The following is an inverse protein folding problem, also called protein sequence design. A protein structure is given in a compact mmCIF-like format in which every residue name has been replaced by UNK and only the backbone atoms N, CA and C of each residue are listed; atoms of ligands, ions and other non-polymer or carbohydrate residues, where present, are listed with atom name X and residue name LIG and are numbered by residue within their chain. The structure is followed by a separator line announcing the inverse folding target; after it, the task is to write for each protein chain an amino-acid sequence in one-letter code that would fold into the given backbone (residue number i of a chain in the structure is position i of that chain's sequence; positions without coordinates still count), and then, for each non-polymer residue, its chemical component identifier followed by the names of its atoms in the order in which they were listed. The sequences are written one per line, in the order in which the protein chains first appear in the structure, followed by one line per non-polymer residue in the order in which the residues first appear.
data_IF_905798413928
#
_entry.id   IF_905798413928
#
_cell.length_a   1.000
_cell.length_b   1.000
_cell.length_c   1.000
_cell.angle_alpha   90.00
_cell.angle_beta   90.00
_cell.angle_gamma   90.00
#
_symmetry.space_group_name_H-M   'P 1'
#
loop_
_entity.id
_entity.type
_entity.pdbx_description
1 polymer ?
#
# COMPACT_ATOMS: atom_id res chain seq x y z
N UNK A 1 37.11 44.07 -8.46
CA UNK A 1 35.65 43.27 -8.69
C UNK A 1 34.56 43.74 -8.25
N UNK A 2 33.58 44.58 -9.26
CA UNK A 2 32.08 44.75 -8.38
C UNK A 2 31.70 42.90 -7.74
N UNK A 3 30.41 43.03 -7.13
CA UNK A 3 29.94 42.20 -6.50
C UNK A 3 28.88 41.62 -7.46
N UNK A 4 28.28 42.03 -8.43
CA UNK A 4 27.37 41.67 -9.92
C UNK A 4 28.38 40.94 -10.56
N UNK A 5 29.64 40.78 -11.16
CA UNK A 5 29.82 39.99 -11.96
C UNK A 5 31.00 38.88 -11.42
N UNK A 6 31.12 39.38 -10.00
CA UNK A 6 31.82 38.16 -8.97
C UNK A 6 30.52 36.69 -8.89
N UNK A 7 29.48 37.31 -8.46
CA UNK A 7 28.21 36.45 -8.17
C UNK A 7 27.92 35.82 -9.81
N UNK A 8 28.18 36.21 -10.96
CA UNK A 8 28.20 35.16 -11.95
C UNK A 8 29.31 34.26 -12.05
N UNK A 9 29.77 34.29 -11.34
CA UNK A 9 31.35 33.37 -11.08
C UNK A 9 31.06 32.12 -9.75
N UNK A 10 30.15 32.51 -9.23
CA UNK A 10 29.84 31.18 -8.20
C UNK A 10 28.94 30.27 -9.30
N UNK A 11 29.20 28.97 -9.69
CA UNK A 11 28.15 28.18 -10.09
C UNK A 11 27.34 27.96 -9.22
N UNK A 12 26.08 28.61 -9.11
CA UNK A 12 24.62 28.02 -8.93
C UNK A 12 24.52 26.79 -9.70
N UNK A 13 25.28 26.03 -8.83
CA UNK A 13 25.00 24.09 -9.13
C UNK A 13 23.89 23.70 -8.40
N UNK A 14 22.68 22.83 -9.21
CA UNK A 14 21.56 22.78 -8.51
C UNK A 14 22.15 21.47 -7.60
N UNK A 15 21.70 21.83 -6.47
CA UNK A 15 22.25 20.89 -5.57
C UNK A 15 21.81 19.73 -5.74
N UNK A 16 22.96 18.81 -5.75
CA UNK A 16 22.96 17.31 -6.15
C UNK A 16 21.91 16.37 -5.22
N UNK A 17 20.86 15.71 -5.77
CA UNK A 17 20.14 15.40 -4.95
C UNK A 17 20.26 14.00 -5.12
N UNK A 18 21.55 12.94 -4.22
CA UNK A 18 22.33 12.13 -4.24
C UNK A 18 22.70 11.66 -2.67
N UNK A 19 22.38 10.46 -2.66
CA UNK A 19 22.94 9.64 -0.89
C UNK A 19 24.11 9.26 -1.11
N UNK A 20 24.49 9.04 -2.66
CA UNK A 20 25.45 8.70 -3.22
C UNK A 20 25.62 7.21 -3.58
N UNK A 21 24.67 6.51 -2.62
CA UNK A 21 24.13 4.70 -2.54
C UNK A 21 22.74 4.15 -2.61
N UNK A 22 22.74 3.57 -2.97
CA UNK A 22 20.77 2.99 -2.74
C UNK A 22 20.78 2.86 -4.57
N UNK A 23 19.24 2.94 -4.51
CA UNK A 23 18.69 2.10 -6.53
C UNK A 23 18.98 3.89 -7.09
N UNK A 24 18.37 3.56 -8.41
CA UNK A 24 18.56 4.85 -8.83
C UNK A 24 17.43 5.07 -9.47
N UNK A 25 16.88 6.27 -8.60
CA UNK A 25 15.41 6.81 -9.10
C UNK A 25 15.36 7.45 -10.84
N UNK A 26 16.37 8.28 -10.99
CA UNK A 26 16.22 8.78 -12.25
C UNK A 26 17.50 10.00 -12.70
N UNK A 27 17.47 10.74 -13.37
CA UNK A 27 18.50 11.33 -13.67
C UNK A 27 17.71 13.22 -13.69
N UNK A 28 18.50 14.15 -12.86
CA UNK A 28 18.04 15.46 -12.53
C UNK A 28 18.19 16.42 -13.65
N UNK A 29 16.84 16.48 -14.19
CA UNK A 29 16.68 17.34 -15.53
C UNK A 29 17.26 18.89 -15.30
N UNK A 30 18.07 19.29 -14.46
CA UNK A 30 18.84 20.70 -14.52
C UNK A 30 20.16 20.35 -14.83
N UNK A 31 21.04 19.35 -14.12
CA UNK A 31 21.91 19.07 -14.47
C UNK A 31 22.74 17.46 -14.69
N UNK A 32 22.29 16.48 -15.26
CA UNK A 32 22.08 15.39 -15.63
C UNK A 32 22.79 14.29 -14.78
N UNK A 33 22.72 15.26 -13.13
CA UNK A 33 23.53 14.20 -12.31
C UNK A 33 22.62 12.82 -11.87
N UNK A 34 22.66 11.67 -11.16
CA UNK A 34 22.15 10.89 -11.47
C UNK A 34 21.22 11.21 -9.62
N UNK A 35 20.28 10.83 -9.49
CA UNK A 35 19.07 10.46 -8.38
C UNK A 35 19.59 9.06 -7.44
N UNK A 36 20.33 9.22 -6.68
CA UNK A 36 20.56 7.63 -5.78
C UNK A 36 20.13 8.27 -4.41
N UNK A 37 18.80 7.05 -4.00
CA UNK A 37 19.22 7.12 -2.20
C UNK A 37 18.69 5.40 -2.34
N UNK A 38 19.30 5.01 -1.05
CA UNK A 38 18.67 3.97 -0.20
C UNK A 38 17.50 4.69 0.73
N UNK A 39 15.81 4.54 0.33
CA UNK A 39 15.10 4.88 1.10
C UNK A 39 14.92 4.20 2.61
N UNK A 40 15.55 3.11 3.33
CA UNK A 40 15.84 2.89 4.24
C UNK A 40 17.17 3.20 5.43
N UNK A 41 17.92 4.40 4.81
CA UNK A 41 18.62 5.61 5.29
C UNK A 41 18.18 6.24 5.92
N UNK A 42 16.67 7.02 4.97
CA UNK A 42 16.05 8.29 5.60
C UNK A 42 15.74 8.01 6.96
N UNK A 43 15.19 9.13 7.61
CA UNK A 43 14.42 9.19 8.12
C UNK A 43 12.94 7.98 8.71
N UNK A 44 12.45 8.05 7.61
CA UNK A 44 11.58 6.93 7.22
C UNK A 44 11.55 6.30 5.53
N UNK A 45 11.32 4.96 5.54
CA UNK A 45 11.53 4.64 4.31
C UNK A 45 9.96 4.60 3.35
N UNK A 46 8.90 5.58 3.84
CA UNK A 46 7.62 5.48 3.20
C UNK A 46 8.17 6.40 1.94
N UNK A 47 7.51 6.35 1.06
CA UNK A 47 7.04 7.34 -0.65
C UNK A 47 5.55 7.22 -0.72
N UNK A 48 5.18 8.74 -1.37
CA UNK A 48 4.29 9.05 -2.03
C UNK A 48 4.64 9.82 -3.34
N UNK A 49 3.09 8.87 -4.26
CA UNK A 49 3.50 8.93 -5.78
C UNK A 49 2.22 9.68 -6.54
N UNK A 50 2.47 10.94 -6.75
CA UNK A 50 1.15 11.92 -7.21
C UNK A 50 1.19 11.79 -9.03
N UNK A 51 0.50 11.28 -9.92
CA UNK A 51 0.12 11.50 -10.93
C UNK A 51 -0.97 11.63 -11.80
N UNK A 52 -1.06 12.03 -12.96
CA UNK A 52 -2.04 11.90 -13.46
C UNK A 52 -2.35 10.29 -14.49
N UNK A 53 -3.19 10.40 -14.72
CA UNK A 53 -3.21 8.99 -15.73
C UNK A 53 -2.45 9.36 -17.13
N UNK A 54 -1.72 8.17 -17.10
CA UNK A 54 -0.53 8.21 -18.40
C UNK A 54 0.88 9.04 -18.02
N UNK A 55 0.94 9.66 -17.04
CA UNK A 55 2.08 10.41 -16.61
C UNK A 55 3.32 9.28 -16.31
N UNK A 56 3.18 8.07 -16.11
CA UNK A 56 4.16 7.15 -15.67
C UNK A 56 4.12 6.69 -14.81
N UNK A 57 3.15 6.62 -13.93
CA UNK A 57 2.76 5.94 -12.65
C UNK A 57 3.51 4.50 -12.29
N UNK A 58 3.09 3.49 -13.08
CA UNK A 58 3.05 2.49 -12.74
C UNK A 58 4.22 2.03 -13.48
N UNK A 59 4.90 2.74 -14.49
CA UNK A 59 6.11 2.63 -15.22
C UNK A 59 7.29 2.68 -14.26
N UNK A 60 7.27 4.06 -13.13
CA UNK A 60 8.28 4.60 -12.06
C UNK A 60 8.06 3.59 -11.32
N UNK A 61 6.90 3.40 -10.76
CA UNK A 61 7.12 1.93 -9.15
C UNK A 61 7.20 0.74 -9.45
N UNK A 62 7.47 0.37 -10.78
CA UNK A 62 7.89 -0.76 -11.10
C UNK A 62 8.96 -1.16 -11.48
N UNK A 63 10.09 0.00 -11.86
CA UNK A 63 11.39 0.14 -11.95
C UNK A 63 11.81 0.44 -10.59
N UNK A 64 11.39 1.19 -9.50
CA UNK A 64 11.62 0.84 -8.22
C UNK A 64 11.69 0.04 -7.44
N UNK A 65 10.42 -0.79 -7.51
CA UNK A 65 10.29 -2.36 -7.57
C UNK A 65 11.60 -3.19 -8.05
N UNK A 66 11.72 -2.99 -8.97
CA UNK A 66 12.73 -4.25 -9.61
C UNK A 66 14.00 -4.02 -9.21
N UNK A 67 14.77 -2.65 -8.68
CA UNK A 67 15.70 -2.19 -8.72
C UNK A 67 15.32 -2.31 -7.03
N UNK A 68 14.78 -2.17 -6.07
CA UNK A 68 14.74 -2.43 -5.26
C UNK A 68 14.75 -4.07 -4.47
N UNK A 69 14.34 -4.66 -5.28
CA UNK A 69 14.05 -6.27 -5.25
C UNK A 69 16.23 -6.55 -5.66
N UNK A 70 16.59 -6.23 -6.29
CA UNK A 70 17.94 -6.11 -6.51
C UNK A 70 18.78 -6.11 -5.44
N UNK A 71 18.83 -4.49 -4.78
CA UNK A 71 19.33 -4.12 -3.41
C UNK A 71 18.29 -5.30 -2.48
N UNK A 72 17.72 -6.57 -2.20
CA UNK A 72 17.79 -7.37 -1.33
C UNK A 72 16.28 -7.30 -0.55
N UNK A 73 15.23 -6.10 -1.45
CA UNK A 73 14.32 -6.00 -0.37
C UNK A 73 13.38 -6.67 -0.95
N UNK A 74 12.21 -7.60 -0.04
CA UNK A 74 11.26 -8.36 -0.41
C UNK A 74 9.63 -7.22 -0.69
N UNK A 75 9.19 -7.35 -2.02
CA UNK A 75 8.18 -6.25 -1.87
C UNK A 75 6.91 -7.02 -2.01
N UNK A 76 5.84 -6.28 -1.88
CA UNK A 76 4.26 -6.57 -1.66
C UNK A 76 3.72 -5.87 -2.35
N UNK A 77 3.09 -6.00 -3.44
CA UNK A 77 2.06 -4.86 -4.10
C UNK A 77 0.36 -5.19 -3.79
N UNK A 78 -0.03 -4.08 -3.56
CA UNK A 78 -1.29 -4.52 -3.72
C UNK A 78 -2.14 -4.22 -5.14
N UNK A 79 -2.51 -5.07 -6.25
CA UNK A 79 -2.85 -4.38 -7.29
C UNK A 79 -3.84 -4.17 -7.82
N UNK A 80 -5.20 -2.80 -7.42
CA UNK A 80 -6.44 -3.18 -8.13
C UNK A 80 -6.67 -3.11 -9.60
N UNK A 81 -5.37 -2.96 -9.96
CA UNK A 81 -5.89 -2.67 -12.03
C UNK A 81 -4.91 -3.49 -12.87
N UNK A 82 -4.46 -4.71 -12.49
CA UNK A 82 -3.91 -5.74 -12.99
C UNK A 82 -2.16 -5.22 -13.48
N UNK A 83 -1.96 -3.85 -12.84
CA UNK A 83 -0.60 -3.45 -13.91
C UNK A 83 0.66 -4.93 -13.58
N UNK A 84 0.96 -5.11 -12.37
CA UNK A 84 1.92 -5.51 -12.32
C UNK A 84 1.96 -7.22 -12.40
N UNK A 85 1.22 -7.60 -13.06
CA UNK A 85 1.30 -9.35 -13.43
C UNK A 85 2.28 -9.35 -14.25
N UNK A 86 2.77 -8.63 -15.38
CA UNK A 86 3.90 -8.79 -16.14
C UNK A 86 4.96 -8.73 -15.47
N UNK A 87 5.71 -7.96 -14.93
CA UNK A 87 6.72 -7.79 -13.55
C UNK A 87 6.86 -8.82 -13.07
N UNK A 88 5.67 -9.54 -12.44
CA UNK A 88 5.73 -10.44 -11.32
C UNK A 88 6.20 -12.10 -12.31
N UNK A 89 5.44 -12.20 -12.84
CA UNK A 89 5.93 -13.58 -13.43
C UNK A 89 7.07 -13.69 -14.16
N UNK A 90 7.36 -12.62 -14.79
CA UNK A 90 8.76 -11.85 -14.93
C UNK A 90 9.91 -12.50 -14.19
N UNK A 91 9.83 -12.15 -13.10
CA UNK A 91 11.31 -12.29 -11.89
C UNK A 91 10.83 -13.04 -10.89
N UNK A 92 9.67 -13.78 -11.12
CA UNK A 92 9.13 -15.47 -10.38
C UNK A 92 8.75 -15.21 -9.49
N UNK A 93 7.87 -13.94 -8.87
CA UNK A 93 7.26 -13.41 -8.24
C UNK A 93 5.96 -14.51 -7.88
N UNK A 94 5.16 -14.67 -6.80
CA UNK A 94 3.91 -14.90 -6.58
C UNK A 94 2.61 -13.73 -7.03
N UNK A 95 2.03 -14.21 -7.88
CA UNK A 95 0.87 -13.26 -8.42
C UNK A 95 -0.84 -14.35 -7.82
N UNK A 96 -1.35 -13.39 -6.68
CA UNK A 96 -2.14 -13.73 -6.01
C UNK A 96 -3.56 -12.65 -6.47
N UNK A 97 -4.25 -13.89 -7.42
CA UNK A 97 -5.67 -13.18 -7.92
C UNK A 97 -6.50 -13.16 -6.86
N UNK A 98 -7.17 -12.21 -6.57
CA UNK A 98 -8.47 -12.16 -5.35
C UNK A 98 -9.50 -12.12 -6.07
N UNK A 99 -10.76 -13.20 -6.32
CA UNK A 99 -12.07 -12.62 -7.02
C UNK A 99 -12.86 -13.69 -6.01
N UNK A 100 -14.52 -13.51 -6.10
CA UNK A 100 -15.03 -13.89 -5.10
C UNK A 100 -15.32 -15.81 -5.55
N UNK A 101 -14.40 -16.18 -6.66
CA UNK A 101 -14.45 -17.96 -6.54
C UNK A 101 -13.06 -18.17 -7.09
N UNK A 102 -12.09 -17.29 -5.82
CA UNK A 102 -10.53 -17.83 -6.13
C UNK A 102 -10.48 -18.64 -5.71
N UNK A 103 -9.24 -19.51 -5.70
CA UNK A 103 -8.54 -20.38 -4.85
C UNK A 103 -7.70 -19.42 -3.09
N UNK A 104 -7.38 -18.35 -3.47
CA UNK A 104 -6.79 -17.90 -2.67
C UNK A 104 -7.58 -17.38 -1.39
N UNK A 105 -7.45 -17.45 -0.01
CA UNK A 105 -8.32 -16.90 1.05
C UNK A 105 -7.65 -16.23 1.54
N UNK A 106 -8.08 -15.48 2.29
CA UNK A 106 -7.74 -14.63 3.62
C UNK A 106 -8.53 -14.66 4.84
N UNK A 107 -8.56 -15.16 5.88
CA UNK A 107 -9.63 -15.10 7.34
C UNK A 107 -8.78 -13.39 7.89
N UNK A 108 -9.63 -12.45 7.72
CA UNK A 108 -9.68 -11.69 8.59
C UNK A 108 -9.51 -11.58 10.21
N UNK A 109 -9.52 -13.08 10.87
CA UNK A 109 -9.47 -13.52 12.23
C UNK A 109 -7.95 -13.67 12.33
N UNK A 110 -6.81 -14.17 11.50
CA UNK A 110 -5.72 -14.74 11.55
C UNK A 110 -4.99 -13.28 12.47
N UNK A 111 -4.50 -13.95 13.24
CA UNK A 111 -3.72 -13.31 14.16
C UNK A 111 -1.92 -12.95 13.89
N UNK A 112 -1.24 -12.22 13.97
CA UNK A 112 -0.02 -12.48 13.78
C UNK A 112 0.65 -13.41 14.83
N UNK A 113 1.80 -14.24 14.24
CA UNK A 113 2.62 -15.26 14.72
C UNK A 113 3.63 -14.62 15.93
N UNK A 114 3.51 -14.55 17.09
CA UNK A 114 4.14 -13.93 18.22
C UNK A 114 6.00 -13.86 17.62
N UNK A 115 5.88 -12.60 18.31
CA UNK A 115 7.32 -12.28 18.59
C UNK A 115 7.50 -12.62 19.92
N UNK A 116 8.51 -12.33 20.27
CA UNK A 116 8.96 -12.92 21.87
C UNK A 116 9.03 -11.85 22.59
N UNK A 117 8.46 -10.30 21.79
CA UNK A 117 8.66 -9.12 22.09
C UNK A 117 7.02 -8.76 22.70
N UNK A 118 6.19 -9.10 22.01
CA UNK A 118 4.86 -8.93 21.77
C UNK A 118 4.07 -9.55 23.10
N UNK A 119 3.32 -8.46 23.70
CA UNK A 119 2.11 -9.42 24.68
C UNK A 119 1.07 -9.61 24.01
N UNK A 120 0.29 -11.02 24.50
CA UNK A 120 -0.71 -11.50 23.58
C UNK A 120 -1.65 -10.66 23.95
N UNK A 121 -2.09 -9.66 25.08
CA UNK A 121 -3.07 -9.27 25.33
C UNK A 121 -3.24 -8.04 24.15
N UNK A 122 -2.29 -7.19 24.11
CA UNK A 122 -1.85 -6.23 23.43
C UNK A 122 -2.14 -6.60 22.02
N UNK A 123 -1.82 -8.11 21.17
CA UNK A 123 -2.06 -8.54 20.08
C UNK A 123 -3.41 -8.64 19.49
N UNK A 124 -4.28 -9.37 20.28
CA UNK A 124 -5.26 -9.25 20.24
C UNK A 124 -6.49 -8.41 20.48
N UNK A 125 -6.13 -7.46 21.44
CA UNK A 125 -6.80 -6.15 21.27
C UNK A 125 -7.01 -5.22 19.83
N UNK A 126 -5.41 -5.60 19.64
CA UNK A 126 -5.03 -4.86 18.37
C UNK A 126 -5.89 -5.27 17.10
N UNK A 127 -6.44 -6.75 17.04
CA UNK A 127 -6.49 -7.46 16.10
C UNK A 127 -8.28 -7.04 15.96
N UNK A 128 -9.29 -7.22 17.07
CA UNK A 128 -10.49 -6.86 17.30
C UNK A 128 -10.61 -5.53 16.81
N UNK A 129 -9.74 -4.65 16.81
CA UNK A 129 -10.00 -2.91 16.65
C UNK A 129 -9.85 -3.08 15.49
N UNK A 130 -8.60 -3.76 14.50
CA UNK A 130 -8.89 -3.80 13.14
C UNK A 130 -10.05 -4.56 12.55
N UNK A 131 -10.57 -5.76 13.30
CA UNK A 131 -11.81 -6.16 12.85
C UNK A 131 -12.98 -5.72 12.70
N UNK A 132 -13.64 -4.58 13.80
CA UNK A 132 -14.60 -3.73 14.12
C UNK A 132 -14.61 -2.74 12.95
N UNK A 133 -12.81 -2.35 12.93
CA UNK A 133 -12.90 -1.04 11.59
C UNK A 133 -13.31 -2.08 10.11
N UNK A 134 -13.05 -3.14 9.97
CA UNK A 134 -13.25 -4.09 8.61
C UNK A 134 -14.89 -4.03 8.81
N UNK A 135 -15.33 -4.75 9.92
CA UNK A 135 -16.55 -4.48 9.87
C UNK A 135 -17.76 -3.55 9.82
N UNK A 136 -17.40 -2.14 10.03
CA UNK A 136 -17.50 -0.80 9.62
C UNK A 136 -18.07 -0.79 8.15
N UNK A 137 -16.56 -1.11 7.72
CA UNK A 137 -16.47 -1.07 5.73
C UNK A 137 -17.78 -2.07 5.38
N UNK A 138 -18.21 -3.37 6.04
CA UNK A 138 -18.83 -4.20 5.85
C UNK A 138 -20.12 -3.61 5.76
N UNK A 139 -20.49 -3.31 7.01
CA UNK A 139 -22.19 -3.53 7.29
C UNK A 139 -22.48 -1.73 7.04
N UNK A 140 -21.38 -1.01 6.80
CA UNK A 140 -21.97 0.26 6.84
C UNK A 140 -22.46 1.12 8.40
N UNK A 141 -23.18 2.34 8.04
CA UNK A 141 -23.25 2.74 9.61
C UNK A 141 -23.59 2.02 10.87
N UNK A 142 -22.82 1.96 11.13
CA UNK A 142 -23.45 1.49 13.16
C UNK A 142 -23.11 2.11 14.06
N UNK A 143 -24.42 2.36 15.22
CA UNK A 143 -24.37 2.58 16.00
C UNK A 143 -23.69 2.10 17.48
N UNK A 144 -23.40 3.00 18.01
CA UNK A 144 -22.62 2.81 19.21
C UNK A 144 -23.20 1.92 19.93
N UNK A 145 -24.28 1.19 20.34
CA UNK A 145 -24.84 0.47 20.57
C UNK A 145 -24.34 -0.95 20.13
N UNK A 146 -24.40 -0.80 18.91
CA UNK A 146 -24.30 -2.09 18.21
C UNK A 146 -22.79 -2.50 18.01
N UNK A 147 -21.82 -1.37 17.73
CA UNK A 147 -20.69 -1.28 18.01
C UNK A 147 -19.94 -1.88 19.42
N UNK A 148 -20.90 -1.50 20.62
CA UNK A 148 -20.38 -2.41 21.66
C UNK A 148 -20.51 -4.38 21.52
N UNK A 149 -21.97 -4.16 20.95
CA UNK A 149 -22.31 -5.67 20.31
C UNK A 149 -20.97 -6.19 19.48
N UNK A 150 -20.93 -5.89 19.02
CA UNK A 150 -19.72 -6.27 17.45
C UNK A 150 -18.19 -6.54 18.46
N UNK A 151 -17.83 -5.75 19.53
CA UNK A 151 -16.71 -6.06 20.57
C UNK A 151 -16.99 -6.96 21.35
N UNK A 152 -18.41 -7.29 21.98
CA UNK A 152 -18.16 -8.59 22.88
C UNK A 152 -18.40 -9.79 21.48
N UNK A 153 -19.26 -9.58 20.24
CA UNK A 153 -19.46 -11.14 19.53
C UNK A 153 -17.99 -11.27 19.32
N UNK A 154 -17.11 -10.30 18.99
CA UNK A 154 -15.69 -10.99 18.33
C UNK A 154 -14.94 -11.63 19.17
N UNK A 155 -15.02 -11.25 20.53
CA UNK A 155 -14.45 -11.74 21.74
C UNK A 155 -14.73 -13.26 22.05
N UNK A 156 -16.03 -13.01 21.91
CA UNK A 156 -16.84 -14.46 21.92
C UNK A 156 -16.09 -15.67 20.81
N UNK A 157 -15.95 -14.92 19.99
CA UNK A 157 -16.10 -15.64 18.96
C UNK A 157 -14.62 -16.40 18.26
N UNK A 158 -13.87 -15.62 18.92
CA UNK A 158 -12.18 -15.96 19.42
C UNK A 158 -12.28 -16.72 20.73
N UNK A 159 -13.15 -16.75 21.73
CA UNK A 159 -13.01 -17.09 23.10
C UNK A 159 -13.78 -18.94 22.44
N UNK A 160 -14.77 -18.88 21.56
CA UNK A 160 -15.07 -20.34 20.82
C UNK A 160 -13.70 -21.53 20.65
N UNK A 161 -13.08 -20.70 20.11
CA UNK A 161 -11.49 -21.45 19.85
C UNK A 161 -10.44 -21.82 20.72
N UNK A 162 -11.14 -21.01 22.07
CA UNK A 162 -9.96 -21.02 22.95
C UNK A 162 -9.13 -20.12 22.86
N UNK A 163 -9.07 -18.79 21.80
CA UNK A 163 -8.01 -18.16 21.90
C UNK A 163 -8.91 -17.13 22.90
N UNK A 164 -8.01 -16.63 23.57
CA UNK A 164 -8.33 -15.34 25.05
C UNK A 164 -6.71 -14.83 24.82
N UNK A 165 -6.69 -13.64 25.75
CA UNK A 165 -5.46 -12.59 25.73
C UNK A 165 -4.34 -13.24 26.79
N UNK A 166 -5.15 -14.56 27.17
CA UNK A 166 -3.30 -15.75 27.85
C UNK A 166 -3.65 -16.79 26.73
N UNK A 167 -3.60 -16.60 25.54
CA UNK A 167 -3.45 -17.90 25.07
C UNK A 167 -2.25 -18.05 24.45
N UNK A 168 -1.35 -18.82 24.12
CA UNK A 168 -0.29 -18.85 23.35
C UNK A 168 -0.34 -18.88 22.07
N UNK A 169 -0.16 -17.89 20.83
CA UNK A 169 -0.10 -17.77 19.54
C UNK A 169 0.89 -18.31 18.77
N UNK A 170 1.63 -18.90 19.27
CA UNK A 170 2.91 -19.68 18.78
C UNK A 170 2.75 -20.81 18.36
N UNK A 171 1.64 -21.65 19.19
CA UNK A 171 1.13 -23.10 19.04
C UNK A 171 -0.36 -23.29 18.08
N UNK A 172 -0.56 -21.72 17.15
CA UNK A 172 -1.67 -21.42 16.53
C UNK A 172 -1.12 -22.26 15.00
N UNK A 173 -2.37 -22.56 14.64
CA UNK A 173 -2.21 -22.93 13.08
C UNK A 173 -3.39 -21.96 12.31
N UNK A 174 -3.49 -21.92 11.14
CA UNK A 174 -4.46 -21.62 10.42
C UNK A 174 -6.02 -22.29 10.55
N UNK A 175 -6.18 -23.43 10.63
CA UNK A 175 -7.02 -23.81 11.20
C UNK A 175 -7.54 -23.53 12.58
N UNK A 176 -6.64 -22.87 13.18
CA UNK A 176 -7.45 -22.42 14.56
C UNK A 176 -7.88 -21.48 14.82
N UNK A 177 -7.65 -20.61 14.00
CA UNK A 177 -8.63 -19.46 13.52
C UNK A 177 -10.34 -19.56 13.26
N UNK A 178 -11.43 -18.79 14.58
CA UNK A 178 -12.62 -18.83 13.82
C UNK A 178 -12.51 -17.86 12.31
N UNK A 179 -13.46 -17.70 11.82
CA UNK A 179 -13.76 -17.41 10.25
C UNK A 179 -15.24 -16.36 10.63
N UNK A 180 -15.69 -15.81 9.33
CA UNK A 180 -17.07 -15.00 9.81
C UNK A 180 -18.27 -15.71 9.93
N UNK A 181 -18.07 -17.21 9.61
CA UNK A 181 -19.50 -17.68 9.61
C UNK A 181 -19.46 -18.06 11.65
N UNK A 182 -18.47 -18.12 11.97
CA UNK A 182 -17.84 -18.39 13.85
C UNK A 182 -19.16 -17.34 13.91
N UNK A 183 -18.56 -15.70 13.75
CA UNK A 183 -19.03 -14.74 13.61
C UNK A 183 -20.47 -14.51 13.90
N UNK A 184 -20.98 -14.64 12.18
CA UNK A 184 -22.22 -14.97 12.17
C UNK A 184 -22.96 -15.79 13.03
N UNK A 185 -22.73 -16.66 13.46
CA UNK A 185 -23.26 -17.73 14.31
C UNK A 185 -23.52 -17.06 16.10
N UNK A 186 -22.46 -16.34 16.12
CA UNK A 186 -22.66 -15.76 17.67
C UNK A 186 -23.30 -14.62 17.60
N UNK A 187 -23.24 -14.13 16.25
CA UNK A 187 -24.08 -12.60 16.31
C UNK A 187 -26.29 -13.46 15.90
N UNK A 188 -26.02 -14.32 15.55
CA UNK A 188 -27.23 -15.15 15.84
C UNK A 188 -27.92 -14.98 16.95
N UNK A 189 -27.57 -15.47 18.17
CA UNK A 189 -27.77 -15.82 19.29
C UNK A 189 -27.34 -14.69 20.07
N UNK A 190 -26.82 -13.37 19.90
CA UNK A 190 -26.76 -12.62 20.96
C UNK A 190 -27.43 -11.29 20.49
N UNK A 191 -28.74 -11.17 21.63
CA UNK A 191 -29.71 -9.97 21.89
C UNK A 191 -28.84 -9.05 21.43
N UNK A 192 -29.92 -8.20 20.55
CA UNK A 192 -29.55 -6.56 20.25
C UNK A 192 -28.92 -6.90 18.90
N UNK A 193 -28.48 -8.35 18.26
CA UNK A 193 -27.13 -8.22 17.13
C UNK A 193 -28.21 -8.40 15.88
N UNK A 194 -29.67 -8.57 15.94
CA UNK A 194 -30.46 -9.37 14.97
C UNK A 194 -30.14 -8.33 13.35
N UNK A 195 -29.75 -6.86 13.80
CA UNK A 195 -29.58 -6.08 12.46
C UNK A 195 -28.29 -6.13 11.90
N UNK A 196 -26.72 -6.48 13.19
CA UNK A 196 -25.95 -7.03 12.79
C UNK A 196 -25.74 -8.27 11.33
N UNK A 197 -26.67 -9.47 12.39
CA UNK A 197 -26.61 -10.40 11.85
C UNK A 197 -26.84 -10.57 10.02
N UNK A 198 -28.08 -9.66 10.05
CA UNK A 198 -28.68 -9.82 8.91
C UNK A 198 -28.02 -9.01 7.90
N UNK A 199 -27.39 -8.34 7.91
CA UNK A 199 -26.19 -7.27 7.44
C UNK A 199 -24.91 -8.16 7.03
N UNK A 200 -24.54 -9.18 7.90
CA UNK A 200 -23.40 -9.94 7.91
C UNK A 200 -23.64 -11.19 6.92
N UNK A 201 -24.80 -11.45 6.73
CA UNK A 201 -25.18 -12.92 5.61
C UNK A 201 -24.85 -12.87 4.53
N UNK A 202 -24.71 -11.46 4.04
CA UNK A 202 -24.15 -11.20 2.02
C UNK A 202 -22.73 -11.69 2.60
N UNK A 203 -22.27 -11.46 3.10
CA UNK A 203 -20.41 -11.90 3.44
C UNK A 203 -20.11 -13.34 4.23
N UNK A 204 -21.24 -14.28 4.34
CA UNK A 204 -20.92 -15.37 4.77
C UNK A 204 -21.89 -16.24 4.18
N UNK A 205 -23.31 -16.45 3.82
CA UNK A 205 -23.61 -17.32 3.38
C UNK A 205 -24.33 -17.13 1.56
N UNK A 206 -23.84 -15.43 1.46
CA UNK A 206 -24.38 -14.47 0.45
C UNK A 206 -23.28 -14.76 -0.05
N UNK A 207 -23.22 -14.04 -1.53
CA UNK A 207 -22.75 -13.73 -2.97
C UNK A 207 -21.07 -13.61 -2.67
N UNK A 208 -20.92 -13.04 -1.34
CA UNK A 208 -19.87 -12.33 -1.26
C UNK A 208 -18.94 -12.99 -0.17
N UNK A 209 -18.88 -14.22 0.34
CA UNK A 209 -18.91 -14.94 1.34
C UNK A 209 -17.56 -15.71 0.39
N UNK A 210 -17.05 -15.64 -0.56
CA UNK A 210 -16.13 -16.55 -1.23
C UNK A 210 -14.35 -16.62 -0.80
N UNK A 211 -14.38 -15.45 -0.71
CA UNK A 211 -12.91 -14.86 -0.28
C UNK A 211 -12.42 -14.86 1.15
N UNK A 212 -12.80 -14.29 1.61
CA UNK A 212 -12.73 -13.67 3.24
C UNK A 212 -13.86 -14.60 4.45
N UNK A 213 -14.35 -15.94 3.98
CA UNK A 213 -15.35 -16.76 5.16
C UNK A 213 -14.64 -17.93 4.78
N UNK A 214 -13.36 -17.98 4.84
CA UNK A 214 -12.67 -19.81 4.76
C UNK A 214 -10.83 -19.22 5.23
N UNK A 215 -10.47 -20.42 5.88
CA UNK A 215 -8.90 -20.06 6.69
C UNK A 215 -7.68 -20.23 5.41
N UNK A 216 -7.00 -18.89 6.02
CA UNK A 216 -5.74 -18.32 4.98
C UNK A 216 -4.99 -19.56 4.23
N UNK A 217 -4.93 -19.22 3.34
CA UNK A 217 -4.31 -20.14 2.54
C UNK A 217 -2.70 -19.78 1.65
N UNK A 218 -2.54 -18.07 2.30
CA UNK A 218 -1.32 -17.71 1.83
C UNK A 218 -0.23 -17.28 2.43
N UNK A 219 1.43 -17.40 1.94
CA UNK A 219 2.60 -16.91 2.38
C UNK A 219 3.11 -16.08 1.38
N UNK A 220 3.60 -15.11 2.08
CA UNK A 220 4.65 -14.06 1.60
C UNK A 220 6.24 -14.79 1.78
N UNK A 221 6.51 -16.07 0.93
CA UNK A 221 7.92 -16.26 1.22
C UNK A 221 8.87 -16.15 -0.06
N UNK A 222 7.95 -15.38 -0.96
CA UNK A 222 8.62 -15.03 -2.00
C UNK A 222 9.09 -13.27 -2.13
N UNK A 223 10.13 -13.17 -2.75
CA UNK A 223 10.81 -12.10 -2.98
C UNK A 223 9.90 -10.93 -3.08
N UNK A 224 9.15 -11.38 -4.58
CA UNK A 224 7.59 -10.16 -4.47
C UNK A 224 6.61 -11.19 -4.46
N UNK A 225 5.59 -10.49 -3.97
CA UNK A 225 4.40 -10.61 -3.90
C UNK A 225 3.53 -10.17 -4.41
N UNK A 226 2.28 -10.33 -5.39
CA UNK A 226 1.34 -9.41 -5.84
C UNK A 226 -0.33 -9.78 -5.78
N UNK A 227 -0.81 -8.86 -5.00
CA UNK A 227 -1.95 -9.23 -4.79
C UNK A 227 -3.08 -8.52 -5.83
N UNK A 228 -3.57 -9.25 -6.77
CA UNK A 228 -4.37 -8.66 -7.90
C UNK A 228 -6.25 -8.76 -7.63
N UNK A 229 -6.66 -7.14 -7.47
CA UNK A 229 -8.44 -7.37 -6.79
C UNK A 229 -9.15 -6.80 -8.06
N UNK A 230 -8.61 -6.91 -9.20
CA UNK A 230 -9.24 -6.43 -10.54
C UNK A 230 -10.10 -7.00 -10.59
N UNK A 231 -10.56 -7.94 -10.11
CA UNK A 231 -12.05 -8.66 -10.48
C UNK A 231 -12.58 -8.95 -9.71
N UNK A 232 -12.91 -7.93 -8.99
CA UNK A 232 -13.59 -7.60 -7.77
C UNK A 232 -14.71 -6.59 -7.80
N UNK A 233 -15.53 -6.45 -7.56
CA UNK A 233 -16.58 -6.12 -7.86
C UNK A 233 -16.18 -4.54 -7.32
N UNK A 234 -16.42 -2.97 -7.49
CA UNK A 234 -15.80 -1.45 -7.08
C UNK A 234 -16.54 -1.91 -5.37
N UNK A 235 -17.62 -2.18 -4.69
CA UNK A 235 -18.20 -2.40 -3.83
C UNK A 235 -17.18 -3.35 -2.42
N UNK A 236 -16.64 -4.34 -3.21
CA UNK A 236 -15.96 -5.05 -2.64
C UNK A 236 -14.38 -4.71 -2.55
N UNK A 237 -13.72 -3.72 -3.13
CA UNK A 237 -12.38 -3.44 -3.38
C UNK A 237 -11.75 -2.97 -1.81
N UNK A 238 -12.77 -2.05 -1.26
CA UNK A 238 -12.26 -1.38 0.00
C UNK A 238 -11.69 -2.53 1.00
N UNK A 239 -12.78 -2.85 0.91
CA UNK A 239 -13.27 -4.69 1.74
C UNK A 239 -11.91 -5.57 1.71
N UNK A 240 -11.12 -5.84 0.34
CA UNK A 240 -10.19 -6.39 -0.08
C UNK A 240 -9.34 -5.73 0.40
N UNK A 241 -8.89 -4.64 -0.22
CA UNK A 241 -7.69 -3.81 0.48
C UNK A 241 -7.34 -4.46 1.45
N UNK A 242 -8.25 -3.22 2.32
CA UNK A 242 -8.21 -3.67 3.97
C UNK A 242 -7.61 -4.87 4.74
N UNK A 243 -8.41 -6.05 4.30
CA UNK A 243 -8.12 -7.87 4.65
C UNK A 243 -6.45 -7.66 4.16
N UNK A 244 -6.08 -7.11 3.12
CA UNK A 244 -4.80 -7.74 2.31
C UNK A 244 -3.96 -7.02 3.32
N UNK A 245 -4.00 -5.82 3.20
CA UNK A 245 -3.08 -4.93 4.29
C UNK A 245 -2.80 -5.38 5.83
N UNK A 246 -3.93 -5.65 6.31
CA UNK A 246 -3.99 -6.38 7.33
C UNK A 246 -3.33 -7.45 7.88
N UNK A 247 -3.71 -8.77 6.74
CA UNK A 247 -2.60 -9.51 6.51
C UNK A 247 -0.99 -9.46 6.27
N UNK A 248 -0.37 -8.34 5.41
CA UNK A 248 0.50 -8.00 4.63
C UNK A 248 0.78 -7.38 6.76
N UNK A 249 0.35 -6.80 7.21
CA UNK A 249 0.45 -6.09 8.66
C UNK A 249 1.12 -7.36 9.86
N UNK A 250 -0.11 -8.30 9.47
CA UNK A 250 0.44 -9.25 10.62
C UNK A 250 1.72 -10.19 10.30
N UNK A 251 1.81 -10.47 8.68
CA UNK A 251 2.94 -11.05 8.41
C UNK A 251 4.50 -9.94 8.71
N UNK A 252 4.21 -8.66 7.98
CA UNK A 252 5.41 -8.44 8.65
C UNK A 252 6.12 -8.17 9.92
N UNK A 253 5.17 -7.94 10.73
CA UNK A 253 5.44 -8.25 12.21
C UNK A 253 6.55 -9.70 12.93
N UNK A 254 6.21 -10.34 12.23
CA UNK A 254 6.90 -12.13 12.56
C UNK A 254 8.23 -11.66 11.92
N UNK A 255 8.55 -11.02 11.17
CA UNK A 255 10.27 -10.89 10.49
C UNK A 255 10.90 -9.33 10.63
N UNK A 256 12.01 -9.53 10.72
CA UNK A 256 12.67 -7.78 10.50
C UNK A 256 13.39 -7.92 9.35
N UNK A 257 13.05 -7.44 8.40
CA UNK A 257 13.99 -7.52 7.11
C UNK A 257 13.39 -6.13 6.48
N UNK A 258 14.28 -5.90 5.47
CA UNK A 258 13.76 -4.75 4.85
C UNK A 258 12.99 -5.02 3.35
N UNK A 259 11.59 -4.80 3.33
CA UNK A 259 10.68 -4.54 2.94
C UNK A 259 9.80 -3.22 2.26
N UNK A 260 9.22 -3.22 0.96
CA UNK A 260 8.39 -2.54 0.73
C UNK A 260 7.21 -3.31 0.33
N UNK A 261 5.97 -2.07 0.98
CA UNK A 261 4.78 -2.46 0.38
C UNK A 261 4.53 -1.12 -0.83
N UNK A 262 3.67 -1.72 -1.48
CA UNK A 262 2.79 -0.93 -2.29
C UNK A 262 1.24 -1.21 -2.20
N UNK A 263 0.93 0.00 -2.41
CA UNK A 263 -0.41 0.13 -2.35
C UNK A 263 -0.82 1.33 -3.36
N UNK A 264 -1.44 0.69 -4.69
CA UNK A 264 -1.87 1.36 -5.65
C UNK A 264 -3.34 2.10 -5.91
N UNK A 265 -3.57 3.00 -6.12
CA UNK A 265 -4.58 3.58 -6.20
C UNK A 265 -4.66 3.98 -4.92
N UNK A 266 -4.16 4.03 -3.62
CA UNK A 266 -4.95 4.38 -2.15
C UNK A 266 -5.40 5.21 -2.07
N UNK A 267 -6.25 6.05 -2.62
CA UNK A 267 -7.53 7.23 -2.31
C UNK A 267 -8.60 6.14 -2.18
N UNK A 268 -8.57 4.69 -2.82
CA UNK A 268 -9.85 4.02 -2.70
C UNK A 268 -9.84 3.74 -1.07
N UNK A 269 -9.01 3.56 -0.33
CA UNK A 269 -9.43 3.15 1.26
C UNK A 269 -9.53 4.96 1.50
N UNK A 270 -8.73 5.60 1.22
CA UNK A 270 -9.22 7.16 2.17
C UNK A 270 -10.46 8.01 1.91
N UNK A 271 -10.97 7.06 1.37
CA UNK A 271 -12.98 7.71 1.02
C UNK A 271 -13.37 6.92 1.85
N UNK A 272 -12.89 5.68 3.07
CA UNK A 272 -13.45 5.31 4.11
C UNK A 272 -12.62 5.46 5.24
N UNK A 273 -13.26 6.31 6.49
CA UNK A 273 -12.31 6.47 7.12
C UNK A 273 -11.61 5.86 8.57
N UNK A 274 -12.00 4.15 8.48
CA UNK A 274 -11.58 3.59 9.37
C UNK A 274 -10.54 2.75 8.47
N UNK A 275 -10.75 2.20 6.93
CA UNK A 275 -9.60 2.01 5.99
C UNK A 275 -8.36 3.10 6.03
N UNK A 276 -8.56 4.44 5.93
CA UNK A 276 -7.75 5.53 5.93
C UNK A 276 -6.74 5.34 6.94
N UNK A 277 -7.46 5.41 8.60
CA UNK A 277 -6.68 5.13 9.56
C UNK A 277 -5.47 4.06 9.76
N UNK A 278 -6.14 3.01 9.50
CA UNK A 278 -5.31 1.68 9.01
C UNK A 278 -4.24 1.92 8.87
N UNK A 279 -4.32 2.85 7.25
CA UNK A 279 -3.05 2.99 6.13
C UNK A 279 -2.39 3.77 6.49
N UNK A 280 -2.85 4.84 7.46
CA UNK A 280 -2.51 6.34 8.27
C UNK A 280 -1.24 5.19 9.57
N UNK A 281 -2.17 3.96 10.18
CA UNK A 281 -1.36 3.48 11.17
C UNK A 281 -0.10 2.73 10.96
N UNK A 282 -0.37 2.21 9.64
CA UNK A 282 0.86 1.28 9.17
C UNK A 282 1.48 2.32 8.62
N UNK A 283 1.66 3.23 7.99
CA UNK A 283 2.22 4.47 7.59
C UNK A 283 3.27 5.02 8.30
N UNK A 284 3.10 4.96 10.30
CA UNK A 284 3.50 5.29 11.16
C UNK A 284 3.94 4.44 11.50
N UNK A 285 4.14 2.99 11.75
CA UNK A 285 4.63 1.99 12.42
C UNK A 285 5.53 1.46 11.31
N UNK A 286 5.38 1.01 10.40
CA UNK A 286 6.20 0.28 9.25
C UNK A 286 7.88 0.52 9.66
N UNK A 287 8.26 1.84 9.75
CA UNK A 287 9.95 1.67 10.18
C UNK A 287 10.36 0.98 11.28
N UNK A 288 9.67 0.47 12.61
CA UNK A 288 10.06 0.04 13.19
C UNK A 288 10.06 -1.42 12.81
N UNK A 289 9.84 -2.19 11.60
CA UNK A 289 10.42 -3.07 10.99
C UNK A 289 10.80 -3.63 10.29
N UNK A 290 11.42 -2.31 9.48
CA UNK A 290 12.34 -2.25 8.66
C UNK A 290 11.71 -2.14 7.27
N UNK A 291 10.65 -1.77 7.13
CA UNK A 291 9.52 -1.66 6.43
C UNK A 291 9.27 -0.35 5.81
N UNK A 292 9.09 -0.02 4.04
CA UNK A 292 8.43 0.95 3.59
C UNK A 292 6.85 0.83 3.02
N UNK A 293 6.28 1.98 3.26
CA UNK A 293 4.89 2.15 2.74
C UNK A 293 5.23 3.02 1.08
N UNK A 294 4.54 2.55 -0.38
CA UNK A 294 4.88 3.24 -0.82
C UNK A 294 3.25 3.32 -1.61
N UNK A 295 2.34 4.55 -1.49
CA UNK A 295 1.12 5.19 -1.73
C UNK A 295 0.91 6.00 -2.54
N UNK A 296 0.40 4.84 -3.97
CA UNK A 296 0.14 5.78 -4.89
C UNK A 296 -1.12 6.22 -5.29
N UNK A 297 -1.53 7.20 -6.14
CA UNK A 297 -2.80 7.59 -6.73
C UNK A 297 -3.04 8.65 -7.72
N UNK A 298 -3.80 8.96 -8.24
CA UNK A 298 -4.25 9.50 -10.06
C UNK A 298 -5.06 10.49 -9.44
N UNK A 299 -5.75 10.61 -8.03
CA UNK A 299 -6.66 11.66 -7.50
C UNK A 299 -6.31 12.05 -6.34
N UNK A 300 -5.48 13.06 -6.37
CA UNK A 300 -4.95 14.06 -5.10
C UNK A 300 -5.64 14.31 -4.23
N UNK A 301 -6.87 14.63 -4.73
CA UNK A 301 -8.46 15.49 -3.84
C UNK A 301 -8.79 14.58 -3.78
N UNK A 302 -9.15 13.43 -3.68
CA UNK A 302 -9.87 12.06 -2.87
C UNK A 302 -8.95 12.28 -1.93
N UNK A 303 -7.44 11.78 -2.08
CA UNK A 303 -6.45 11.19 -0.95
C UNK A 303 -6.33 12.13 -0.06
N UNK A 304 -6.50 13.91 -0.58
CA UNK A 304 -6.34 14.77 0.49
C UNK A 304 -7.69 15.45 0.96
N UNK A 305 -8.69 14.97 0.47
CA UNK A 305 -9.88 15.19 1.34
C UNK A 305 -10.00 14.40 2.61
N UNK A 306 -9.41 13.21 3.02
CA UNK A 306 -9.41 12.69 3.78
C UNK A 306 -8.33 13.00 4.99
N UNK A 307 -8.71 13.07 6.51
CA UNK A 307 -8.20 13.43 7.60
C UNK A 307 -6.63 13.08 7.33
N UNK A 308 -6.70 12.24 7.36
CA UNK A 308 -5.32 11.48 7.14
C UNK A 308 -3.94 11.32 6.13
N UNK A 309 -5.04 12.05 4.84
CA UNK A 309 -3.98 11.95 3.66
C UNK A 309 -2.64 12.89 4.21
N UNK A 310 -2.72 14.08 4.49
CA UNK A 310 -1.58 14.98 4.85
C UNK A 310 -1.05 14.30 5.70
N UNK A 311 -1.21 13.89 6.89
CA UNK A 311 -0.23 13.13 7.49
C UNK A 311 0.18 11.78 6.99
N UNK A 312 -0.05 11.17 6.29
CA UNK A 312 0.17 9.87 5.11
C UNK A 312 1.48 10.99 4.39
N UNK A 313 1.68 11.50 4.22
CA UNK A 313 2.41 12.88 3.02
C UNK A 313 3.53 12.90 3.50
N UNK A 314 2.98 13.49 5.04
CA UNK A 314 4.36 14.28 5.83
C UNK A 314 5.11 13.23 6.45
N UNK A 315 4.29 11.55 6.90
CA UNK A 315 5.30 11.05 7.23
C UNK A 315 5.92 9.86 5.82
N UNK A 316 6.27 10.69 5.34
CA UNK A 316 6.63 10.52 3.76
C UNK A 316 7.98 10.83 3.13
N UNK A 317 9.08 10.21 3.62
CA UNK A 317 10.61 10.96 3.13
C UNK A 317 11.25 11.45 1.52
N UNK A 318 10.17 10.45 0.89
CA UNK A 318 10.49 10.38 -0.26
C UNK A 318 9.02 10.16 -1.02
N UNK A 319 8.62 11.95 -1.51
CA UNK A 319 7.68 11.86 -2.61
C UNK A 319 8.05 12.52 -4.15
N UNK A 320 6.96 11.62 -4.79
CA UNK A 320 7.40 11.80 -6.48
C UNK A 320 6.12 12.57 -6.86
N UNK A 321 5.98 13.59 -7.67
CA UNK A 321 4.81 14.01 -8.16
C UNK A 321 5.43 13.93 -9.87
N UNK A 322 4.79 12.98 -10.48
CA UNK A 322 4.67 13.02 -11.87
C UNK A 322 4.04 13.99 -12.33
N UNK A 323 3.57 14.14 -14.06
CA UNK A 323 2.60 15.10 -14.58
C UNK A 323 1.53 15.44 -14.08
N UNK A 324 1.10 16.98 -13.67
CA UNK A 324 -0.31 16.85 -13.11
C UNK A 324 -1.63 17.39 -14.10
N UNK A 325 -2.85 17.42 -13.92
CA UNK A 325 -3.44 18.12 -14.58
C UNK A 325 -4.04 19.35 -13.56
N UNK A 326 -4.53 20.16 -15.19
CA UNK A 326 -4.94 21.40 -14.62
C UNK A 326 -5.54 21.43 -13.58
N UNK A 327 -6.56 20.64 -13.29
CA UNK A 327 -7.76 20.95 -12.24
C UNK A 327 -7.17 20.11 -10.76
N UNK A 328 -5.96 19.42 -10.89
CA UNK A 328 -5.20 18.98 -9.44
C UNK A 328 -4.77 19.77 -8.98
N UNK A 329 -3.54 20.96 -10.27
CA UNK A 329 -2.57 21.55 -9.83
C UNK A 329 -1.87 22.56 -8.41
N UNK A 330 -3.32 23.47 -8.12
CA UNK A 330 -3.18 23.89 -7.36
C UNK A 330 -3.83 23.41 -5.70
N UNK A 331 -4.11 21.99 -5.28
CA UNK A 331 -3.80 20.97 -4.47
C UNK A 331 -2.78 20.17 -4.65
N UNK A 332 -1.99 20.38 -5.36
CA UNK A 332 -0.45 19.95 -5.18
C UNK A 332 0.51 20.43 -4.77
N UNK A 333 0.52 22.11 -5.28
CA UNK A 333 1.20 22.90 -5.30
C UNK A 333 1.09 23.48 -3.69
N UNK A 334 0.02 23.68 -3.32
CA UNK A 334 -0.41 23.70 -1.36
C UNK A 334 -0.09 22.67 -0.92
N UNK A 335 -0.17 21.45 -1.39
CA UNK A 335 0.49 20.16 -0.23
C UNK A 335 1.85 20.20 -0.36
N UNK A 336 2.47 20.72 -0.99
CA UNK A 336 4.12 20.16 -1.37
C UNK A 336 4.60 21.49 -1.60
N UNK A 337 3.99 22.49 -1.13
CA UNK A 337 4.54 24.05 -1.15
C UNK A 337 5.49 24.55 -2.51
N UNK A 338 4.73 24.40 -3.53
CA UNK A 338 5.54 24.31 -5.03
C UNK A 338 5.37 25.86 -5.22
N UNK A 339 6.65 26.12 -5.72
CA UNK A 339 6.72 27.53 -6.55
C UNK A 339 6.01 27.72 -7.65
N UNK A 340 5.30 28.52 -8.35
CA UNK A 340 4.94 28.52 -10.00
C UNK A 340 5.76 28.08 -10.69
N UNK A 341 6.87 28.07 -10.80
CA UNK A 341 7.86 27.38 -11.86
C UNK A 341 7.35 26.06 -11.90
N UNK A 342 7.53 25.54 -10.70
CA UNK A 342 8.09 23.90 -10.42
C UNK A 342 5.87 23.84 -10.57
N UNK A 343 5.40 23.96 -10.32
CA UNK A 343 4.11 23.98 -10.83
C UNK A 343 3.51 23.55 -12.66
N UNK A 344 4.14 24.97 -13.54
CA UNK A 344 4.45 24.80 -14.66
C UNK A 344 5.41 23.52 -15.11
N UNK A 345 6.03 23.42 -14.19
CA UNK A 345 7.17 22.58 -14.89
C UNK A 345 6.34 20.58 -14.69
N UNK A 346 5.37 20.85 -13.84
CA UNK A 346 4.31 19.05 -13.67
C UNK A 346 3.23 19.52 -14.63
N UNK A 347 2.78 20.49 -15.25
CA UNK A 347 1.95 20.59 -16.19
C UNK A 347 2.47 20.60 -17.54
N UNK A 348 3.99 20.59 -17.82
CA UNK A 348 4.29 20.35 -19.14
C UNK A 348 5.30 19.31 -18.86
N UNK A 349 5.31 18.42 -18.07
CA UNK A 349 6.16 17.19 -18.21
C UNK A 349 5.78 16.28 -19.11
N UNK A 350 6.90 15.69 -19.48
CA UNK A 350 6.86 14.84 -20.17
C UNK A 350 5.95 13.44 -19.47
N UNK A 351 5.99 12.21 -20.13
CA UNK A 351 5.95 10.89 -19.24
C UNK A 351 7.02 10.40 -18.64
N UNK A 352 7.10 10.07 -17.61
CA UNK A 352 8.00 10.02 -16.40
C UNK A 352 8.88 10.81 -15.92
N UNK A 353 8.56 12.31 -16.00
CA UNK A 353 8.80 13.78 -15.64
C UNK A 353 8.10 14.26 -14.56
N UNK A 354 9.13 14.81 -13.89
CA UNK A 354 8.30 15.24 -12.62
C UNK A 354 9.20 15.72 -11.07
N UNK A 355 9.01 16.01 -10.15
CA UNK A 355 9.40 16.35 -9.20
C UNK A 355 9.91 15.40 -8.56
N UNK A 356 11.45 14.98 -7.86
CA UNK A 356 11.89 13.82 -6.80
C UNK A 356 11.98 14.79 -5.34
N UNK A 357 11.31 14.13 -4.06
CA UNK A 357 11.58 14.57 -3.16
C UNK A 357 12.52 13.70 -2.34
N UNK A 358 13.64 14.10 -1.54
CA UNK A 358 13.73 12.89 -0.58
C UNK A 358 14.40 14.09 0.38
N UNK A 359 13.52 13.76 1.67
CA UNK A 359 13.61 14.54 3.27
C UNK A 359 13.17 16.08 2.71
N UNK A 360 13.97 17.20 3.04
CA UNK A 360 13.55 18.53 2.64
C UNK A 360 14.58 18.98 1.52
N UNK A 361 14.63 18.19 0.48
CA UNK A 361 15.58 18.82 -0.50
C UNK A 361 14.45 17.70 -1.63
N UNK A 362 14.80 18.17 -3.40
CA UNK A 362 14.13 18.18 -4.34
C UNK A 362 14.92 18.68 -5.62
N UNK A 363 14.37 17.93 -6.21
CA UNK A 363 14.98 18.03 -7.89
C UNK A 363 13.37 17.47 -9.11
N UNK A 364 14.17 18.46 -9.70
CA UNK A 364 13.51 18.04 -11.21
C UNK A 364 14.02 16.52 -11.65
N UNK A 365 12.96 16.10 -11.68
CA UNK A 365 13.66 14.00 -11.95
C UNK A 365 13.06 13.87 -13.35
N UNK A 366 13.80 13.02 -14.30
CA UNK A 366 13.47 12.34 -15.16
C UNK A 366 13.92 10.65 -15.42
N UNK A 367 12.96 9.63 -14.75
CA UNK A 367 12.92 8.82 -14.92
C UNK A 367 13.37 8.08 -16.12
N UNK A 368 14.28 7.05 -15.58
CA UNK A 368 15.24 6.35 -16.55
C UNK A 368 15.58 4.86 -16.40
N UNK A 369 14.96 4.35 -17.37
CA UNK A 369 15.29 2.09 -17.26
C UNK A 369 16.30 1.97 -18.60
N UNK A 370 16.77 0.86 -18.18
CA UNK A 370 17.61 0.40 -19.22
C UNK A 370 16.96 -0.45 -20.65
N UNK A 371 17.40 -1.19 -21.28
CA UNK A 371 16.23 -1.57 -22.33
C UNK A 371 15.53 -3.45 -21.78
N UNK A 372 16.73 -3.62 -20.98
CA UNK A 372 16.46 -4.86 -20.47
C UNK A 372 15.36 -4.94 -18.92
N UNK A 373 15.79 -3.37 -18.01
CA UNK A 373 14.60 -3.21 -17.03
C UNK A 373 13.29 -2.82 -17.90
N UNK A 374 13.58 -2.08 -18.91
CA UNK A 374 12.31 -1.73 -19.77
C UNK A 374 11.31 -2.77 -20.31
N UNK A 375 11.90 -4.02 -20.74
CA UNK A 375 11.32 -5.55 -21.41
C UNK A 375 10.58 -5.86 -20.28
N UNK A 376 11.09 -6.02 -19.25
CA UNK A 376 10.32 -6.37 -17.58
C UNK A 376 9.16 -5.75 -17.08
N UNK A 377 9.26 -4.13 -17.24
CA UNK A 377 8.63 -3.74 -15.99
C UNK A 377 7.19 -2.65 -17.23
N UNK A 378 7.26 -3.00 -18.96
CA UNK A 378 6.34 -2.74 -19.39
C UNK A 378 5.07 -3.00 -19.31
N UNK A 379 4.40 -1.83 -19.54
CA UNK A 379 2.56 -1.84 -19.64
C UNK A 379 2.21 -2.25 -21.21
N UNK A 380 2.76 -1.81 -21.95
CA UNK A 380 2.08 -1.30 -23.40
C UNK A 380 2.10 -2.84 -24.37
N UNK A 381 0.89 -2.53 -24.45
CA UNK A 381 -0.22 -3.84 -24.98
C UNK A 381 0.73 -4.22 -26.02
N UNK A 382 1.54 -3.48 -27.10
CA UNK A 382 1.73 -4.05 -28.10
C UNK A 382 3.29 -4.94 -28.14
N UNK A 383 4.15 -4.12 -26.75
CA UNK A 383 5.37 -4.66 -26.22
C UNK A 383 5.21 -5.81 -25.82
N UNK A 384 4.33 -6.06 -24.85
CA UNK A 384 3.48 -7.24 -24.20
C UNK A 384 3.22 -8.40 -25.38
N UNK A 385 2.59 -8.20 -26.50
CA UNK A 385 2.51 -8.91 -27.45
C UNK A 385 3.77 -9.60 -28.37
N UNK A 386 4.60 -8.71 -28.68
CA UNK A 386 5.99 -8.78 -28.91
C UNK A 386 6.72 -9.34 -28.78
N UNK A 387 6.66 -9.54 -26.78
CA UNK A 387 7.40 -10.40 -25.54
C UNK A 387 6.89 -11.78 -26.08
N UNK A 388 5.87 -11.64 -25.95
CA UNK A 388 4.86 -13.28 -25.95
C UNK A 388 4.77 -13.68 -27.58
N UNK A 389 5.16 -12.90 -28.53
CA UNK A 389 5.60 -13.96 -29.59
C UNK A 389 6.78 -14.31 -29.69
N UNK A 390 7.49 -13.44 -29.21
CA UNK A 390 9.13 -14.08 -29.32
C UNK A 390 9.42 -15.52 -28.41
N UNK A 391 8.42 -15.51 -27.37
CA UNK A 391 8.88 -16.67 -26.72
C UNK A 391 8.05 -18.09 -27.30
N UNK A 392 7.26 -18.23 -28.17
CA UNK A 392 7.00 -19.05 -28.67
C UNK A 392 8.16 -19.47 -29.99
#
# INVERSE_FOLDING_TARGET
LNTEPLSTTFPFVSSDLSSGDGILYGINRHNNSLILFDRFKLENANMVVFAKSGAGKSYTVKLEVLRSMMFGASVIILDPENEYKHLCETVGGSFMKIALNSPVHLNPFDLPRKNDEDDPEGVLRSNIASLIGLLHLMLGAVTPEEDAVLDRAIRETYAIRDITEKSDFSQLTAQSYPTMSDLYAVLQNMDGAESLATRLERYTEGIFGGFLNKQSNVSLNNQLVVFNIRDLEEELRPIAMYIILQFMWNEIRTELKKRVIVVDEAWVMMQHEDAAAFLFGVAKRCRKYYTGLTTITQDISDFMASRYGKPIVTNSSLQLLLRQSPASIETVAETFYLTDHEKFLLLESNVGEGIFFAGTKHAAIKVIASYSEDQIITSDPRQLLEIEQAKK
#
